data_IF_332093230766
#
_entry.id   IF_332093230766
#
_cell.length_a   1.000
_cell.length_b   1.000
_cell.length_c   1.000
_cell.angle_alpha   90.00
_cell.angle_beta   90.00
_cell.angle_gamma   90.00
#
_symmetry.space_group_name_H-M   'P 1'
#
loop_
_entity.id
_entity.type
_entity.pdbx_description
1 polymer ?
#
# COMPACT_ATOMS: atom_id res chain seq x y z
N UNK A 1 -0.39 -2.96 -25.42
CA UNK A 1 -1.00 -2.91 -24.35
C UNK A 1 -0.56 -3.64 -22.93
N UNK A 2 -0.80 -2.95 -21.68
CA UNK A 2 0.41 -3.03 -20.71
C UNK A 2 0.19 -4.55 -20.37
N UNK A 3 2.05 -4.54 -20.19
CA UNK A 3 1.83 -6.67 -20.07
C UNK A 3 2.18 -6.55 -18.31
N UNK A 4 1.54 -7.63 -18.29
CA UNK A 4 1.79 -8.09 -16.49
C UNK A 4 3.18 -8.45 -16.27
N UNK A 5 3.70 -8.43 -15.33
CA UNK A 5 5.01 -8.72 -14.32
C UNK A 5 4.83 -9.71 -14.02
N UNK A 6 3.92 -10.20 -13.77
CA UNK A 6 3.23 -11.36 -12.98
C UNK A 6 2.93 -12.73 -13.74
N UNK A 7 3.06 -13.66 -13.45
CA UNK A 7 3.34 -15.16 -13.79
C UNK A 7 2.15 -15.52 -13.40
N UNK A 8 1.90 -15.44 -12.00
CA UNK A 8 0.66 -15.92 -11.38
C UNK A 8 -0.01 -14.96 -10.68
N UNK A 9 -1.04 -14.64 -10.40
CA UNK A 9 -1.74 -13.86 -9.75
C UNK A 9 -2.55 -14.30 -8.48
N UNK A 10 -2.49 -13.93 -7.28
CA UNK A 10 -3.32 -14.61 -5.97
C UNK A 10 -4.34 -13.64 -5.83
N UNK A 11 -4.79 -12.62 -6.35
CA UNK A 11 -5.62 -11.65 -6.19
C UNK A 11 -5.85 -10.75 -7.11
N UNK A 12 -7.55 -10.23 -7.77
CA UNK A 12 -7.76 -9.61 -8.98
C UNK A 12 -8.38 -8.49 -7.88
N UNK A 13 -9.01 -7.46 -7.77
CA UNK A 13 -9.76 -6.87 -7.17
C UNK A 13 -9.82 -5.49 -7.69
N UNK A 14 -11.08 -4.50 -7.68
CA UNK A 14 -11.70 -3.42 -7.66
C UNK A 14 -10.99 -2.56 -6.82
N UNK A 15 -10.55 -1.42 -7.42
CA UNK A 15 -9.83 -0.54 -6.35
C UNK A 15 -9.62 0.98 -7.15
N UNK A 16 -9.35 1.88 -6.03
CA UNK A 16 -8.97 3.12 -6.73
C UNK A 16 -7.93 3.73 -6.49
N UNK A 17 -6.73 4.53 -7.40
CA UNK A 17 -5.75 4.71 -7.30
C UNK A 17 -5.89 6.48 -7.02
N UNK A 18 -4.58 6.85 -5.94
CA UNK A 18 -4.66 8.24 -5.57
C UNK A 18 -3.62 9.09 -5.90
N UNK A 19 -2.72 8.02 -7.01
CA UNK A 19 -1.49 8.84 -7.12
C UNK A 19 -2.05 10.12 -8.39
N UNK A 20 -2.09 11.46 -8.14
CA UNK A 20 -2.77 12.33 -8.71
C UNK A 20 -4.04 12.46 -8.81
N UNK A 21 -4.68 12.71 -10.16
CA UNK A 21 -6.00 12.65 -10.23
C UNK A 21 -6.66 10.82 -9.24
N UNK A 22 -7.84 11.13 -9.08
CA UNK A 22 -8.19 9.58 -8.58
C UNK A 22 -8.79 8.86 -10.02
N UNK A 23 -8.17 7.41 -10.25
CA UNK A 23 -8.62 6.98 -10.88
C UNK A 23 -9.05 5.69 -10.22
N UNK A 24 -10.21 4.83 -11.29
CA UNK A 24 -10.43 3.63 -10.76
C UNK A 24 -9.80 1.94 -11.95
N UNK A 25 -9.84 1.42 -11.49
CA UNK A 25 -9.38 0.12 -11.69
C UNK A 25 -9.43 -1.21 -11.40
N UNK A 26 -8.44 -1.85 -11.38
CA UNK A 26 -8.22 -3.05 -11.17
C UNK A 26 -6.84 -3.14 -10.75
N UNK A 27 -6.96 -3.87 -9.30
CA UNK A 27 -5.51 -4.17 -8.49
C UNK A 27 -5.05 -5.59 -8.46
N UNK A 28 -3.87 -6.31 -9.45
CA UNK A 28 -3.55 -7.44 -9.23
C UNK A 28 -2.06 -7.04 -8.59
N UNK A 29 -2.40 -8.67 -7.44
CA UNK A 29 -1.10 -9.02 -6.47
C UNK A 29 -0.90 -10.34 -7.14
N UNK A 30 -0.12 -10.36 -7.56
CA UNK A 30 0.87 -11.74 -8.24
C UNK A 30 2.36 -11.91 -7.63
N UNK A 31 2.67 -13.05 -8.20
CA UNK A 31 4.14 -13.58 -7.58
C UNK A 31 4.95 -12.55 -7.69
N UNK A 32 5.03 -11.31 -8.44
CA UNK A 32 6.45 -10.76 -9.02
C UNK A 32 5.96 -9.23 -8.32
N UNK A 33 4.52 -8.51 -8.00
CA UNK A 33 4.57 -7.54 -8.57
C UNK A 33 2.97 -7.07 -7.98
N UNK A 34 2.81 -5.58 -7.37
CA UNK A 34 1.67 -5.08 -7.27
C UNK A 34 1.40 -4.33 -8.34
N UNK A 35 0.14 -4.37 -9.17
CA UNK A 35 0.05 -4.02 -10.10
C UNK A 35 -1.40 -3.29 -10.06
N UNK A 36 -1.43 -2.01 -10.72
CA UNK A 36 -3.04 -1.31 -10.94
C UNK A 36 -3.03 -1.10 -12.16
N UNK A 37 -4.04 -1.34 -12.85
CA UNK A 37 -4.40 -1.04 -14.20
C UNK A 37 -5.83 -0.14 -14.60
N UNK A 38 -5.71 1.16 -14.82
CA UNK A 38 -6.84 2.35 -15.16
C UNK A 38 -7.68 1.52 -16.13
N UNK A 39 -9.32 1.60 -15.88
CA UNK A 39 -10.22 0.88 -16.47
C UNK A 39 -10.50 1.20 -17.64
N UNK A 40 -10.51 2.74 -17.32
CA UNK A 40 -10.68 3.53 -18.85
C UNK A 40 -9.54 3.44 -19.91
N UNK A 41 -8.34 2.97 -19.14
CA UNK A 41 -7.04 3.44 -20.08
C UNK A 41 -6.34 2.35 -19.57
N UNK A 42 -6.02 1.07 -20.34
CA UNK A 42 -5.25 0.14 -19.25
C UNK A 42 -3.82 0.28 -19.40
N UNK A 43 -2.95 1.61 -20.75
CA UNK A 43 -2.09 2.15 -20.50
C UNK A 43 -1.61 2.90 -19.44
N UNK A 44 -2.49 3.44 -18.65
CA UNK A 44 -2.44 3.98 -17.47
C UNK A 44 -2.12 3.24 -16.45
N UNK A 45 -0.77 2.58 -16.06
CA UNK A 45 -0.52 1.33 -14.68
C UNK A 45 0.13 1.70 -14.06
N UNK A 46 0.22 1.41 -12.62
CA UNK A 46 1.08 0.99 -11.76
C UNK A 46 1.27 0.01 -12.03
N UNK A 47 2.79 -0.34 -12.12
CA UNK A 47 3.70 -1.88 -11.68
C UNK A 47 5.00 -1.63 -10.52
N UNK A 48 4.73 -2.29 -9.69
CA UNK A 48 5.46 -2.05 -8.41
C UNK A 48 6.13 -3.46 -7.71
N UNK A 49 7.50 -3.98 -8.30
CA UNK A 49 8.03 -5.05 -8.10
C UNK A 49 8.05 -5.06 -6.24
N UNK A 50 7.94 -6.27 -5.87
CA UNK A 50 8.40 -6.43 -4.46
C UNK A 50 9.15 -5.55 -3.99
N UNK A 51 10.92 -6.13 -4.59
CA UNK A 51 11.86 -5.85 -3.97
C UNK A 51 12.00 -4.33 -4.07
N UNK A 52 11.16 -3.78 -4.78
CA UNK A 52 10.87 -2.02 -4.84
C UNK A 52 10.16 -1.66 -3.43
N UNK A 53 9.44 -2.47 -3.43
CA UNK A 53 8.89 -1.75 -1.53
C UNK A 53 9.45 -2.02 -0.61
N UNK A 54 9.71 -0.67 0.17
CA UNK A 54 10.35 -0.08 1.39
C UNK A 54 8.91 -0.63 2.37
N UNK A 55 8.09 0.12 2.34
CA UNK A 55 6.90 -0.83 3.09
C UNK A 55 5.81 -0.28 2.64
N UNK A 56 4.55 -0.95 3.45
CA UNK A 56 3.21 -0.63 3.25
C UNK A 56 2.49 -0.37 4.67
N UNK A 57 1.80 1.13 4.43
CA UNK A 57 1.27 1.63 5.90
C UNK A 57 -0.72 1.51 5.47
N UNK A 58 -0.94 1.38 6.68
CA UNK A 58 -2.40 0.53 6.51
C UNK A 58 -3.17 2.22 7.30
N UNK A 59 -4.17 2.59 6.36
CA UNK A 59 -4.57 4.01 7.47
C UNK A 59 -6.10 3.08 8.35
N UNK A 60 -5.79 3.32 9.30
CA UNK A 60 -6.90 2.54 10.04
C UNK A 60 -7.82 3.63 10.64
N UNK A 61 -9.28 2.94 10.60
CA UNK A 61 -10.50 3.92 11.25
C UNK A 61 -11.17 3.40 12.40
N UNK A 62 -11.89 3.72 12.94
CA UNK A 62 -12.98 2.96 13.68
C UNK A 62 -12.36 2.28 14.71
N UNK A 63 -11.13 3.09 15.56
CA UNK A 63 -10.54 2.06 16.74
C UNK A 63 -9.96 0.65 15.84
N UNK A 64 -9.55 0.89 14.53
CA UNK A 64 -8.63 -0.66 14.44
C UNK A 64 -9.67 -1.02 13.70
N UNK A 65 -11.25 -1.27 13.53
CA UNK A 65 -11.95 -2.11 12.94
C UNK A 65 -11.83 -1.93 11.50
N UNK A 66 -11.91 -1.09 10.65
CA UNK A 66 -11.57 -1.04 9.18
C UNK A 66 -10.18 -0.63 9.00
N UNK A 67 -9.57 -0.64 7.57
CA UNK A 67 -8.96 0.12 6.46
C UNK A 67 -9.16 0.93 5.76
N UNK A 68 -9.13 2.74 5.64
CA UNK A 68 -9.99 3.21 4.80
C UNK A 68 -9.18 3.04 3.59
N UNK A 69 -7.76 3.03 3.38
CA UNK A 69 -6.98 2.95 2.60
C UNK A 69 -5.26 2.41 3.06
N UNK A 70 -4.43 2.40 2.10
CA UNK A 70 -3.23 1.88 2.28
C UNK A 70 -2.29 2.69 1.05
N UNK A 71 -0.99 2.83 1.62
CA UNK A 71 0.46 3.23 0.74
C UNK A 71 1.37 2.54 0.46
N UNK A 72 1.96 2.20 -0.70
CA UNK A 72 3.28 1.45 -0.87
C UNK A 72 4.25 2.61 -0.94
N UNK A 73 5.35 2.21 0.14
CA UNK A 73 6.41 3.43 -0.51
C UNK A 73 7.54 2.60 -0.21
N UNK A 74 7.72 2.77 -2.20
CA UNK A 74 8.83 2.35 -2.83
C UNK A 74 10.45 3.07 -2.51
N UNK A 75 11.06 2.77 -2.57
CA UNK A 75 12.58 2.40 -2.34
C UNK A 75 13.12 3.69 -2.81
N UNK A 76 12.56 4.05 -4.51
CA UNK A 76 13.32 5.29 -5.12
C UNK A 76 11.91 6.13 -6.02
N UNK A 77 10.66 5.57 -5.95
CA UNK A 77 9.91 6.01 -6.45
C UNK A 77 8.62 6.93 -5.75
N UNK A 78 8.74 7.20 -4.71
CA UNK A 78 7.54 7.83 -3.53
C UNK A 78 6.52 6.92 -2.89
N UNK A 79 5.91 7.21 -3.11
CA UNK A 79 4.74 6.44 -2.68
C UNK A 79 3.14 6.16 -3.17
N UNK A 80 2.88 5.25 -3.37
CA UNK A 80 1.18 5.30 -4.42
C UNK A 80 -0.02 4.65 -3.41
N UNK A 81 -0.81 5.43 -3.05
CA UNK A 81 -2.20 5.07 -2.31
C UNK A 81 -3.07 4.63 -3.17
N UNK A 82 -4.20 3.45 -2.52
CA UNK A 82 -4.94 3.08 -3.12
C UNK A 82 -5.87 2.61 -2.24
N UNK A 83 -7.00 2.38 -2.56
CA UNK A 83 -8.28 2.08 -1.55
C UNK A 83 -9.17 0.67 -2.65
N UNK A 84 -9.36 -0.23 -2.02
CA UNK A 84 -9.74 -1.97 -2.72
C UNK A 84 -10.90 -1.68 -2.00
N UNK A 85 -11.66 -2.66 -2.71
CA UNK A 85 -13.56 -3.43 -2.27
C UNK A 85 -13.29 -4.18 -0.93
N UNK A 86 -11.63 -4.79 -0.99
CA UNK A 86 -11.51 -5.32 0.75
C UNK A 86 -10.20 -4.67 0.86
N UNK A 87 -9.81 -3.78 1.53
CA UNK A 87 -8.45 -3.48 1.90
C UNK A 87 -8.08 -4.83 2.61
N UNK A 88 -8.23 -5.08 3.73
CA UNK A 88 -8.14 -6.04 4.75
C UNK A 88 -6.90 -7.64 3.78
N UNK A 89 -8.24 -8.30 3.26
CA UNK A 89 -7.62 -9.37 2.18
C UNK A 89 -6.69 -8.53 1.26
N UNK A 90 -6.77 -7.49 0.77
CA UNK A 90 -5.66 -6.58 -0.23
C UNK A 90 -4.16 -6.77 0.74
N UNK A 91 -4.48 -6.49 1.81
CA UNK A 91 -3.11 -6.32 2.75
C UNK A 91 -2.45 -7.71 2.89
N UNK A 92 -3.69 -8.87 3.24
CA UNK A 92 -3.15 -10.20 3.24
C UNK A 92 -2.19 -10.39 2.34
N UNK A 93 -2.60 -10.43 0.94
CA UNK A 93 -1.97 -10.79 0.19
C UNK A 93 -0.46 -10.04 -0.56
N UNK A 94 -0.64 -9.16 -0.19
CA UNK A 94 0.70 -8.48 0.10
C UNK A 94 1.36 -8.63 0.91
N UNK A 95 0.94 -9.10 1.91
CA UNK A 95 1.86 -9.87 3.27
C UNK A 95 2.49 -11.09 2.52
N UNK A 96 2.10 -11.46 2.18
CA UNK A 96 2.72 -13.01 1.81
C UNK A 96 3.83 -12.63 0.76
N UNK A 97 3.99 -11.61 0.44
CA UNK A 97 5.16 -11.04 -0.86
C UNK A 97 6.11 -10.42 0.03
N UNK A 98 5.95 -9.05 1.04
CA UNK A 98 6.93 -8.67 1.77
C UNK A 98 7.32 -8.52 2.60
N UNK A 99 6.23 -9.41 3.31
CA UNK A 99 6.64 -9.67 4.99
C UNK A 99 6.05 -9.16 6.11
N UNK A 100 5.43 -9.66 7.43
CA UNK A 100 4.86 -8.49 8.19
C UNK A 100 5.38 -7.22 8.69
N UNK A 101 7.29 -8.03 8.55
CA UNK A 101 7.96 -6.60 8.70
C UNK A 101 7.82 -5.41 8.69
N UNK A 102 7.08 -5.63 6.74
CA UNK A 102 7.41 -4.06 6.50
C UNK A 102 5.83 -3.73 5.87
N UNK A 103 4.74 -4.10 6.90
CA UNK A 103 3.37 -3.60 7.07
C UNK A 103 3.42 -2.87 7.99
N UNK A 104 2.70 -1.53 7.92
CA UNK A 104 2.26 -0.86 9.16
C UNK A 104 0.88 -0.67 9.02
N UNK A 105 0.51 -1.55 10.31
CA UNK A 105 -0.87 -1.44 10.42
C UNK A 105 -1.44 -1.35 11.51
N UNK A 106 -0.74 0.11 12.04
CA UNK A 106 -1.06 0.45 13.42
C UNK A 106 -1.93 1.78 13.58
N UNK A 107 -3.00 1.57 14.41
CA UNK A 107 -3.63 2.80 14.89
C UNK A 107 -3.12 4.47 14.81
N UNK A 108 -2.09 4.04 15.50
CA UNK A 108 -1.20 4.92 16.21
C UNK A 108 -0.06 5.53 15.10
N UNK A 109 0.49 4.92 14.22
CA UNK A 109 1.29 5.24 13.30
C UNK A 109 0.48 6.59 12.33
N UNK A 110 -0.80 6.15 12.16
CA UNK A 110 -1.20 7.50 11.65
C UNK A 110 -1.83 8.12 12.15
N UNK A 111 -2.22 8.15 13.53
CA UNK A 111 -2.51 8.95 14.46
C UNK A 111 -1.62 10.15 14.66
N UNK A 112 -0.61 9.49 14.92
CA UNK A 112 0.74 10.67 15.07
C UNK A 112 1.14 11.42 13.77
N UNK A 113 1.13 10.21 12.39
CA UNK A 113 1.21 11.51 11.41
C UNK A 113 0.05 12.55 10.86
N UNK A 114 -1.04 12.07 11.45
CA UNK A 114 -1.69 13.00 11.17
C UNK A 114 -1.51 14.45 12.19
N UNK A 115 -1.35 13.93 13.30
CA UNK A 115 -1.79 14.91 14.49
C UNK A 115 -0.63 15.83 14.89
N UNK A 116 0.55 15.53 14.01
CA UNK A 116 1.84 15.84 14.42
C UNK A 116 2.68 15.72 15.59
N UNK A 117 2.33 14.17 15.77
CA UNK A 117 3.10 13.79 17.34
C UNK A 117 4.53 12.68 16.88
N UNK A 118 4.92 13.33 16.03
CA UNK A 118 6.29 12.59 15.80
C UNK A 118 7.22 12.73 16.96
N UNK A 119 7.26 13.83 17.92
CA UNK A 119 8.15 14.07 18.72
C UNK A 119 8.11 12.77 20.33
N UNK A 120 6.84 12.00 19.96
CA UNK A 120 6.28 10.81 20.88
C UNK A 120 7.51 10.11 20.81
N UNK A 121 8.08 9.76 22.10
CA UNK A 121 9.10 8.65 21.76
C UNK A 121 8.81 6.99 21.25
N UNK A 122 7.34 6.81 21.69
CA UNK A 122 7.14 5.40 20.69
C UNK A 122 6.14 5.92 18.88
N UNK A 123 6.16 6.81 18.94
CA UNK A 123 5.78 7.15 17.35
C UNK A 123 7.38 7.26 16.65
N UNK A 124 8.52 7.85 17.41
CA UNK A 124 9.58 7.59 17.19
C UNK A 124 9.97 6.20 16.35
N UNK A 125 9.68 5.28 17.31
CA UNK A 125 10.07 3.99 17.14
C UNK A 125 9.37 3.46 16.25
N UNK A 126 8.08 3.63 16.14
CA UNK A 126 6.82 3.29 15.15
C UNK A 126 7.20 3.33 13.64
N UNK A 127 7.69 4.84 13.90
CA UNK A 127 8.39 5.43 12.09
C UNK A 127 9.75 4.68 11.67
N UNK A 128 10.64 4.26 12.83
CA UNK A 128 12.49 3.87 13.07
C UNK A 128 11.93 2.55 12.23
N UNK A 129 11.14 1.55 12.75
CA UNK A 129 10.43 0.24 12.27
C UNK A 129 10.62 0.35 10.79
N UNK A 130 9.61 1.56 10.51
CA UNK A 130 9.45 1.42 8.69
C UNK A 130 10.68 1.65 8.23
N UNK A 131 11.34 2.32 8.65
CA UNK A 131 12.54 2.24 8.00
C UNK A 131 13.59 3.54 8.74
N UNK A 132 13.27 4.06 9.60
CA UNK A 132 13.73 4.36 10.70
C UNK A 132 13.56 5.86 10.02
N UNK A 133 12.93 6.69 10.01
CA UNK A 133 13.16 7.86 9.50
C UNK A 133 12.64 8.69 9.19
N UNK A 134 12.20 8.84 9.82
CA UNK A 134 12.28 9.55 9.90
C UNK A 134 12.84 10.48 9.51
#
# INVERSE_FOLDING_TARGET
MAQSQNSSVDLTIKASSFHGLTTYGDVLIGNKAFEFYNEKNPEDYIQIPWDEVDHVAASVIGKGKAISRFALFTKKNGSYSFSTRDNKATLRAIRTHVGEDKLLQSPNFWYVFKHGLLSLPHALSLIRDSRKKK
#
